data_IF_086519073362
#
_entry.id   IF_086519073362
#
_cell.length_a   1.000
_cell.length_b   1.000
_cell.length_c   1.000
_cell.angle_alpha   90.00
_cell.angle_beta   90.00
_cell.angle_gamma   90.00
#
_symmetry.space_group_name_H-M   'P 1'
#
loop_
_entity.id
_entity.type
_entity.pdbx_description
1 polymer ?
#
# COMPACT_ATOMS: atom_id res chain seq x y z
N UNK A 1 58.42 33.65 2.92
CA UNK A 1 57.65 32.36 2.54
C UNK A 1 56.09 32.97 2.87
N UNK A 2 55.36 32.59 1.38
CA UNK A 2 54.29 33.24 1.26
C UNK A 2 53.52 32.15 2.00
N UNK A 3 52.62 32.15 2.79
CA UNK A 3 51.69 30.62 3.05
C UNK A 3 50.18 30.92 2.23
N UNK A 4 50.32 30.08 1.26
CA UNK A 4 48.91 29.90 0.67
C UNK A 4 47.75 29.74 1.94
N UNK A 5 46.57 30.63 1.73
CA UNK A 5 45.70 30.30 2.26
C UNK A 5 44.21 29.48 1.39
N UNK A 6 44.64 28.09 1.47
CA UNK A 6 43.73 27.23 0.52
C UNK A 6 42.21 27.18 1.22
N UNK A 7 41.68 28.04 1.08
CA UNK A 7 40.21 27.22 0.12
C UNK A 7 39.59 26.30 0.79
N UNK A 8 39.17 26.15 2.18
CA UNK A 8 38.45 25.03 2.70
C UNK A 8 36.65 25.45 2.62
N UNK A 9 36.71 26.50 2.69
CA UNK A 9 34.95 27.30 2.58
C UNK A 9 34.13 26.97 1.03
N UNK A 10 34.88 26.94 -0.29
CA UNK A 10 34.66 27.07 -1.34
C UNK A 10 33.81 25.52 -1.56
N UNK A 11 34.62 24.33 -1.08
CA UNK A 11 34.16 22.76 -1.33
C UNK A 11 33.09 22.43 -0.50
N UNK A 12 33.04 23.06 0.80
CA UNK A 12 31.72 22.20 1.57
C UNK A 12 30.48 22.92 0.88
N UNK A 13 30.75 24.57 0.29
CA UNK A 13 29.37 24.41 -0.21
C UNK A 13 29.17 24.02 -1.64
N UNK A 14 29.93 23.87 -2.35
CA UNK A 14 29.63 22.63 -3.90
C UNK A 14 28.92 22.10 -3.22
N UNK A 15 29.49 21.00 -1.91
CA UNK A 15 29.17 19.94 -1.91
C UNK A 15 27.16 19.55 -1.60
N UNK A 16 26.89 20.58 -1.09
CA UNK A 16 25.35 21.10 -0.36
C UNK A 16 24.85 21.53 -1.53
N UNK A 17 25.07 21.97 -2.43
CA UNK A 17 24.54 22.50 -3.81
C UNK A 17 24.56 21.31 -4.82
N UNK A 18 25.14 20.53 -4.83
CA UNK A 18 25.29 19.31 -5.72
C UNK A 18 23.92 18.03 -4.93
N UNK A 19 24.69 18.64 -3.70
CA UNK A 19 23.19 17.23 -2.66
C UNK A 19 21.77 17.65 -2.90
N UNK A 20 21.62 19.31 -3.01
CA UNK A 20 20.23 19.77 -3.15
C UNK A 20 19.90 19.53 -4.82
N UNK A 21 20.59 19.58 -5.64
CA UNK A 21 20.36 19.54 -6.79
C UNK A 21 20.04 18.09 -7.45
N UNK A 22 20.88 17.15 -6.76
CA UNK A 22 20.41 15.68 -6.39
C UNK A 22 19.28 15.38 -6.06
N UNK A 23 19.15 15.79 -5.19
CA UNK A 23 17.45 15.86 -4.23
C UNK A 23 16.64 16.33 -5.34
N UNK A 24 16.46 17.14 -5.66
CA UNK A 24 15.38 17.90 -6.50
C UNK A 24 15.39 17.19 -7.99
N UNK A 25 16.77 17.09 -8.43
CA UNK A 25 16.48 16.01 -10.04
C UNK A 25 16.22 14.54 -9.17
N UNK A 26 16.39 13.96 -8.20
CA UNK A 26 15.40 12.12 -8.10
C UNK A 26 13.94 12.70 -7.92
N UNK A 27 13.54 14.00 -7.12
CA UNK A 27 12.60 14.35 -6.78
C UNK A 27 11.41 14.76 -8.57
N UNK A 28 12.50 15.63 -9.38
CA UNK A 28 11.95 15.69 -10.78
C UNK A 28 11.80 14.49 -11.45
N UNK A 29 12.41 13.70 -11.35
CA UNK A 29 12.69 12.38 -12.12
C UNK A 29 11.78 11.42 -11.41
N UNK A 30 12.12 11.04 -10.11
CA UNK A 30 10.64 10.14 -9.85
C UNK A 30 9.36 10.50 -10.42
N UNK A 31 8.75 9.29 -11.08
CA UNK A 31 7.62 9.97 -11.88
C UNK A 31 6.52 9.40 -10.31
N UNK A 32 5.63 10.65 -10.75
CA UNK A 32 4.03 10.77 -9.87
C UNK A 32 4.04 9.10 -9.08
N UNK A 33 4.18 9.18 -7.68
CA UNK A 33 3.87 7.56 -7.07
C UNK A 33 2.09 7.79 -7.67
N UNK A 34 2.04 7.06 -8.54
CA UNK A 34 0.67 6.04 -8.70
C UNK A 34 0.34 5.09 -8.23
N UNK A 35 -0.53 5.21 -7.22
CA UNK A 35 -0.78 3.80 -6.83
C UNK A 35 -1.32 2.36 -7.02
N UNK A 36 -1.99 2.95 -8.03
CA UNK A 36 -2.74 2.32 -9.52
C UNK A 36 -1.76 1.41 -9.96
N UNK A 37 -0.77 2.37 -10.18
CA UNK A 37 0.13 1.81 -11.11
C UNK A 37 0.82 0.79 -10.56
N UNK A 38 1.17 1.26 -9.30
CA UNK A 38 1.87 -0.19 -8.41
C UNK A 38 1.09 -1.20 -7.85
N UNK A 39 0.13 -1.15 -7.90
CA UNK A 39 -1.52 -2.25 -7.70
C UNK A 39 -1.20 -3.31 -9.24
N UNK A 40 -1.33 -2.27 -10.34
CA UNK A 40 -1.46 -3.34 -11.79
C UNK A 40 -0.02 -3.85 -11.66
N UNK A 41 0.95 -3.64 -11.38
CA UNK A 41 2.13 -4.15 -12.06
C UNK A 41 2.14 -5.21 -10.69
N UNK A 42 2.07 -5.39 -9.27
CA UNK A 42 2.37 -6.57 -8.69
C UNK A 42 0.94 -7.70 -8.83
N UNK A 43 -0.56 -6.97 -9.49
CA UNK A 43 -1.36 -8.03 -9.52
C UNK A 43 -1.15 -9.03 -10.89
N UNK A 44 0.06 -8.39 -11.97
CA UNK A 44 -0.01 -8.58 -12.88
C UNK A 44 1.07 -10.29 -12.52
N UNK A 45 2.06 -9.33 -11.62
CA UNK A 45 3.12 -10.35 -11.57
C UNK A 45 2.13 -11.18 -10.85
N UNK A 46 1.36 -11.61 -9.70
CA UNK A 46 1.28 -12.92 -9.09
C UNK A 46 0.50 -13.86 -10.02
N UNK A 47 -0.44 -13.10 -10.77
CA UNK A 47 -1.26 -13.72 -11.49
C UNK A 47 -0.40 -14.85 -13.01
N UNK A 48 0.95 -13.96 -13.35
CA UNK A 48 1.77 -14.93 -13.84
C UNK A 48 2.53 -15.89 -12.90
N UNK A 49 3.21 -15.60 -12.04
CA UNK A 49 4.19 -16.42 -11.05
C UNK A 49 2.97 -17.65 -11.18
N UNK A 50 1.67 -17.45 -10.26
CA UNK A 50 1.29 -18.56 -9.62
C UNK A 50 -0.03 -19.25 -10.89
N UNK A 51 0.50 -18.80 -12.48
CA UNK A 51 -0.40 -19.33 -13.22
C UNK A 51 -1.85 -19.01 -13.12
N UNK A 52 -2.61 -18.08 -12.56
CA UNK A 52 -3.58 -17.98 -12.28
C UNK A 52 -4.81 -17.28 -13.50
N UNK A 53 -5.67 -17.94 -13.56
CA UNK A 53 -6.52 -17.09 -14.47
C UNK A 53 -6.62 -15.61 -13.78
N UNK A 54 -6.44 -14.48 -14.79
CA UNK A 54 -6.89 -12.93 -14.88
C UNK A 54 -8.26 -12.46 -14.44
N UNK A 55 -9.06 -12.97 -15.86
CA UNK A 55 -10.23 -12.72 -16.02
C UNK A 55 -11.06 -12.97 -14.20
N UNK A 56 -10.63 -14.30 -13.93
CA UNK A 56 -11.44 -14.85 -12.78
C UNK A 56 -10.75 -14.20 -11.47
N UNK A 57 -9.82 -13.30 -11.22
CA UNK A 57 -8.82 -12.89 -9.99
C UNK A 57 -9.57 -11.61 -10.28
N UNK A 58 -9.77 -10.70 -11.36
CA UNK A 58 -10.03 -9.38 -11.62
C UNK A 58 -11.58 -9.31 -11.56
N UNK A 59 -12.54 -10.63 -11.56
CA UNK A 59 -14.00 -10.65 -11.34
C UNK A 59 -14.23 -10.55 -9.73
N UNK A 60 -13.35 -11.32 -8.85
CA UNK A 60 -13.52 -10.84 -7.80
C UNK A 60 -12.58 -9.51 -7.03
N UNK A 61 -11.89 -9.27 -7.11
CA UNK A 61 -11.30 -7.69 -7.20
C UNK A 61 -12.31 -6.93 -6.98
N UNK A 62 -13.37 -6.96 -7.82
CA UNK A 62 -14.10 -5.74 -8.67
C UNK A 62 -15.38 -6.64 -7.31
N UNK A 63 -16.10 -6.81 -6.58
CA UNK A 63 -16.69 -7.77 -5.62
C UNK A 63 -16.47 -6.67 -4.41
N UNK A 64 -17.11 -6.35 -3.70
CA UNK A 64 -17.41 -5.73 -2.31
C UNK A 64 -16.93 -6.87 -1.06
N UNK A 65 -17.23 -8.37 -1.44
CA UNK A 65 -16.77 -9.08 -0.66
C UNK A 65 -15.87 -10.37 -1.62
N UNK A 66 -14.68 -10.45 -0.72
CA UNK A 66 -13.56 -11.82 -1.58
C UNK A 66 -13.70 -12.84 -0.80
N UNK A 67 -13.74 -14.12 -1.54
CA UNK A 67 -14.34 -15.66 -0.87
C UNK A 67 -13.21 -16.08 -0.34
N UNK A 68 -13.19 -16.26 1.06
CA UNK A 68 -12.40 -17.09 2.08
C UNK A 68 -11.86 -18.34 2.02
N UNK A 69 -12.80 -19.53 1.59
CA UNK A 69 -12.38 -20.13 1.00
C UNK A 69 -11.65 -21.02 -0.25
N UNK A 70 -11.21 -19.57 -1.58
CA UNK A 70 -11.48 -19.43 -2.54
C UNK A 70 -9.50 -19.58 -2.48
N UNK A 71 -9.06 -20.93 -2.74
CA UNK A 71 -7.98 -21.22 -2.90
C UNK A 71 -7.10 -20.38 -3.89
N UNK A 72 -7.71 -20.36 -5.00
CA UNK A 72 -6.71 -19.49 -6.41
C UNK A 72 -6.40 -17.92 -5.80
N UNK A 73 -7.84 -17.40 -5.25
CA UNK A 73 -7.54 -16.12 -5.02
C UNK A 73 -6.66 -16.16 -3.41
N UNK A 74 -6.94 -17.05 -2.83
CA UNK A 74 -6.21 -16.83 -1.45
C UNK A 74 -4.36 -16.73 -1.64
N UNK A 75 -4.06 -17.52 -2.72
CA UNK A 75 -2.89 -17.24 -3.63
C UNK A 75 -2.63 -16.09 -3.99
N UNK A 76 -3.20 -15.66 -4.94
CA UNK A 76 -3.18 -14.70 -5.55
C UNK A 76 -3.12 -13.16 -4.45
N UNK A 77 -3.64 -13.05 -3.26
CA UNK A 77 -4.02 -11.92 -2.26
C UNK A 77 -2.93 -12.35 -1.45
N UNK A 78 -2.72 -13.08 -0.77
CA UNK A 78 -1.35 -13.35 -0.03
C UNK A 78 -0.37 -12.39 -0.83
N UNK A 79 -0.02 -13.06 -1.94
CA UNK A 79 1.14 -12.78 -2.75
C UNK A 79 1.03 -11.20 -2.78
N UNK A 80 0.17 -10.56 -3.52
CA UNK A 80 -0.10 -8.84 -3.70
C UNK A 80 0.38 -8.54 -1.81
N UNK A 81 -0.70 -8.98 -1.12
CA UNK A 81 -0.28 -8.40 -0.41
C UNK A 81 1.67 -8.07 0.29
N UNK A 82 2.34 -9.49 0.60
CA UNK A 82 3.30 -9.63 0.44
C UNK A 82 4.47 -8.68 -0.26
N UNK A 83 4.03 -8.88 -1.48
CA UNK A 83 4.60 -7.69 -2.39
C UNK A 83 4.61 -6.16 -2.26
N UNK A 84 3.48 -5.52 -1.62
CA UNK A 84 2.94 -4.19 -1.56
C UNK A 84 3.79 -4.45 0.34
N UNK A 85 4.09 -5.45 0.58
CA UNK A 85 4.64 -4.78 1.85
C UNK A 85 3.60 -4.47 3.47
N UNK A 86 2.39 -5.33 2.83
CA UNK A 86 1.14 -4.92 3.83
C UNK A 86 0.91 -5.73 5.13
N UNK A 87 1.85 -6.65 5.24
CA UNK A 87 2.06 -7.30 6.14
C UNK A 87 3.02 -6.98 7.74
N UNK A 88 2.66 -6.91 8.26
CA UNK A 88 3.27 -6.74 9.93
C UNK A 88 3.67 -7.99 10.08
N UNK A 89 5.07 -7.84 10.90
CA UNK A 89 6.02 -9.12 11.88
C UNK A 89 5.48 -10.09 12.03
N UNK A 90 4.11 -10.05 12.88
CA UNK A 90 3.35 -10.64 13.53
C UNK A 90 2.12 -11.37 12.46
N UNK A 91 2.00 -10.89 11.03
CA UNK A 91 1.29 -11.69 9.99
C UNK A 91 -0.06 -11.08 9.50
N UNK A 92 -0.03 -9.93 10.38
CA UNK A 92 -1.23 -9.37 10.31
C UNK A 92 -1.35 -8.13 8.80
N UNK A 93 -1.99 -7.50 8.59
CA UNK A 93 -2.32 -6.83 7.58
C UNK A 93 -1.91 -5.50 8.75
N UNK A 94 -1.22 -5.20 7.65
CA UNK A 94 -0.75 -3.46 8.48
C UNK A 94 -1.60 -2.21 7.97
N UNK A 95 -2.74 -2.20 8.66
CA UNK A 95 -3.32 -1.05 8.32
C UNK A 95 -3.40 0.45 8.29
N UNK A 96 -2.07 0.82 8.88
CA UNK A 96 -1.17 2.00 8.24
C UNK A 96 -0.37 2.61 7.26
N UNK A 97 -0.44 1.24 6.43
CA UNK A 97 0.61 1.12 4.61
C UNK A 97 0.07 2.22 4.47
N UNK A 98 1.16 3.46 3.58
CA UNK A 98 0.41 4.61 2.57
C UNK A 98 -0.28 4.20 1.63
N UNK A 99 -0.05 3.44 1.03
CA UNK A 99 -0.85 2.79 -0.03
C UNK A 99 -2.74 2.66 0.58
N UNK A 100 -3.26 2.09 1.68
CA UNK A 100 -4.88 2.12 2.00
C UNK A 100 -5.42 3.57 1.68
N UNK A 101 -5.11 4.15 2.51
CA UNK A 101 -5.97 5.31 2.59
C UNK A 101 -6.06 6.00 0.84
N UNK A 102 -5.15 6.43 -0.06
CA UNK A 102 -5.66 6.18 -1.47
C UNK A 102 -5.89 5.62 -2.62
N UNK A 103 -5.77 4.10 -1.73
CA UNK A 103 -6.70 3.54 -1.96
C UNK A 103 -8.42 3.24 -2.37
N UNK A 104 -8.52 3.20 -0.83
CA UNK A 104 -9.72 3.18 -0.29
C UNK A 104 -10.96 4.75 -0.98
N UNK A 105 -9.97 5.98 -0.59
CA UNK A 105 -10.77 7.08 -1.26
C UNK A 105 -10.54 6.64 -3.22
N UNK A 106 -9.59 6.13 -3.84
CA UNK A 106 -10.26 5.96 -4.75
C UNK A 106 -11.28 4.79 -5.42
N UNK A 107 -11.41 4.26 -4.57
CA UNK A 107 -12.21 2.70 -4.32
C UNK A 107 -14.12 3.10 -4.39
N UNK A 108 -14.06 4.14 -2.91
CA UNK A 108 -14.98 4.69 -2.71
C UNK A 108 -15.74 5.97 -3.15
N UNK A 109 -14.64 6.63 -3.86
CA UNK A 109 -15.03 8.13 -4.41
C UNK A 109 -15.41 8.96 -3.60
N UNK A 110 -14.50 9.17 -2.58
CA UNK A 110 -14.19 9.82 -1.45
C UNK A 110 -13.46 11.16 -1.91
N UNK A 111 -14.57 12.15 -1.40
CA UNK A 111 -13.87 13.63 -1.42
C UNK A 111 -12.93 13.88 -0.26
N UNK A 112 -12.44 15.00 -0.54
CA UNK A 112 -11.37 15.33 0.50
C UNK A 112 -11.54 15.49 1.63
N UNK A 113 -12.74 15.55 1.70
CA UNK A 113 -13.77 16.09 3.27
C UNK A 113 -13.78 15.05 4.27
N UNK A 114 -13.78 13.84 3.66
CA UNK A 114 -14.14 12.11 4.14
C UNK A 114 -12.74 11.97 5.05
N UNK A 115 -12.78 12.08 6.48
CA UNK A 115 -11.64 11.87 7.33
C UNK A 115 -11.41 9.79 7.21
N UNK A 116 -10.84 9.32 6.19
CA UNK A 116 -10.90 8.15 5.52
C UNK A 116 -9.87 7.54 6.54
N UNK A 117 -8.54 8.09 7.26
CA UNK A 117 -7.92 7.56 8.27
C UNK A 117 -8.36 7.51 9.72
N UNK A 118 -9.30 7.87 10.12
CA UNK A 118 -10.22 7.58 11.07
C UNK A 118 -11.62 6.80 10.75
N UNK A 119 -11.88 7.26 9.72
CA UNK A 119 -12.75 5.41 9.58
C UNK A 119 -11.69 4.35 9.14
N UNK A 120 -10.64 3.93 8.50
CA UNK A 120 -9.69 2.75 8.56
C UNK A 120 -9.65 2.39 10.27
N UNK A 121 -9.00 3.50 11.15
CA UNK A 121 -8.90 3.46 12.38
C UNK A 121 -9.74 2.85 13.23
N UNK A 122 -10.94 3.59 12.92
CA UNK A 122 -12.19 2.55 13.55
C UNK A 122 -12.88 1.17 12.81
N UNK A 123 -12.57 0.87 11.40
CA UNK A 123 -12.78 0.01 10.95
C UNK A 123 -11.63 -1.16 11.84
N UNK A 124 -10.22 -0.81 11.72
CA UNK A 124 -9.66 -1.72 12.52
C UNK A 124 -10.01 -2.15 13.89
N UNK A 125 -10.50 -1.11 14.45
CA UNK A 125 -11.05 -1.79 16.34
C UNK A 125 -11.57 -2.68 15.53
N UNK A 126 -12.98 -2.05 15.10
CA UNK A 126 -14.25 -3.36 15.43
C UNK A 126 -13.54 -4.33 14.58
N UNK A 127 -12.81 -4.41 13.28
CA UNK A 127 -12.10 -5.45 12.93
C UNK A 127 -11.61 -6.66 13.85
N UNK A 128 -10.45 -5.93 14.70
CA UNK A 128 -9.77 -6.84 15.73
C UNK A 128 -10.62 -7.47 16.63
N UNK A 129 -11.79 -6.97 17.21
CA UNK A 129 -12.08 -8.24 17.58
C UNK A 129 -13.12 -9.49 17.20
N UNK A 130 -12.78 -9.95 16.36
CA UNK A 130 -12.90 -11.38 16.00
C UNK A 130 -11.95 -11.90 16.25
N UNK A 131 -11.64 -13.53 16.57
CA UNK A 131 -11.00 -13.82 16.96
C UNK A 131 -9.73 -14.20 15.07
N UNK A 132 -8.61 -14.18 14.98
CA UNK A 132 -7.87 -14.86 14.03
C UNK A 132 -7.74 -15.82 13.69
N UNK A 133 -7.56 -16.21 12.57
CA UNK A 133 -7.68 -17.38 12.12
C UNK A 133 -6.44 -17.84 11.29
N UNK A 134 -6.07 -19.23 10.65
CA UNK A 134 -5.06 -19.48 10.06
C UNK A 134 -5.31 -20.26 8.86
N UNK A 135 -4.64 -20.46 7.46
CA UNK A 135 -3.79 -19.63 7.31
C UNK A 135 -3.70 -18.29 7.42
N UNK A 136 -2.09 -17.12 7.37
CA UNK A 136 -2.73 -15.75 7.11
C UNK A 136 -3.94 -14.59 6.77
N UNK A 137 -3.47 -15.37 5.35
CA UNK A 137 -4.16 -14.60 4.33
C UNK A 137 -5.39 -14.61 4.01
N UNK A 138 -6.00 -15.51 4.87
CA UNK A 138 -7.92 -16.38 5.18
C UNK A 138 -8.07 -15.13 6.33
N UNK A 139 -7.06 -14.90 7.57
CA UNK A 139 -7.35 -13.96 8.34
C UNK A 139 -7.30 -12.26 7.81
N UNK A 140 -6.48 -12.10 6.91
CA UNK A 140 -6.26 -10.92 6.39
C UNK A 140 -7.43 -10.56 5.05
N UNK A 141 -8.17 -11.32 4.88
CA UNK A 141 -9.22 -11.51 3.44
C UNK A 141 -10.69 -11.22 4.50
N UNK A 142 -10.72 -11.83 5.82
CA UNK A 142 -11.86 -11.77 6.53
C UNK A 142 -11.52 -10.34 7.55
N UNK A 143 -10.45 -9.58 7.82
CA UNK A 143 -10.46 -8.56 8.26
C UNK A 143 -10.52 -7.63 7.07
N UNK A 144 -10.27 -7.88 6.11
CA UNK A 144 -10.84 -6.64 4.74
C UNK A 144 -12.11 -6.69 4.95
N UNK A 145 -12.57 -7.70 4.60
CA UNK A 145 -14.29 -7.91 4.17
C UNK A 145 -14.99 -7.48 5.62
N UNK A 146 -15.13 -7.32 6.55
CA UNK A 146 -15.36 -6.73 7.73
C UNK A 146 -15.17 -5.42 8.00
N UNK A 147 -13.67 -4.99 7.59
CA UNK A 147 -13.18 -3.47 7.30
C UNK A 147 -14.03 -2.73 6.30
N UNK A 148 -14.21 -3.44 5.30
CA UNK A 148 -15.07 -2.89 4.17
C UNK A 148 -16.58 -2.42 4.64
N UNK A 149 -17.52 -3.31 5.25
CA UNK A 149 -18.62 -3.39 5.66
C UNK A 149 -18.97 -2.54 6.77
N UNK A 150 -17.52 -2.32 7.17
CA UNK A 150 -18.03 -1.20 8.46
C UNK A 150 -17.44 0.15 7.97
N UNK A 151 -16.90 0.19 7.23
CA UNK A 151 -16.60 1.27 6.27
C UNK A 151 -17.65 2.08 5.27
N UNK A 152 -18.46 0.81 4.73
CA UNK A 152 -19.36 1.07 3.86
C UNK A 152 -21.03 1.80 4.82
N UNK A 153 -20.58 1.50 5.92
CA UNK A 153 -21.96 1.54 6.47
C UNK A 153 -21.72 3.26 7.40
N UNK A 154 -20.58 3.68 7.37
CA UNK A 154 -20.05 5.04 7.61
C UNK A 154 -20.05 6.26 7.21
N UNK A 155 -19.87 5.64 5.74
CA UNK A 155 -19.70 6.86 4.77
C UNK A 155 -21.41 7.17 4.47
N UNK A 156 -21.47 8.35 4.88
CA UNK A 156 -23.42 9.16 4.15
C UNK A 156 -22.82 10.41 3.35
#
# INVERSE_FOLDING_TARGET
MNKRIVSRNVATNMKVVFFIVFIAYVQATSEPFDPKKVFDQNVHHCVEEHGLNKDYVVKILNQNTYPEDDKDFSIFYDCVADRLSMYEPNGDINFKHPYLEPFIRERLKLDDTVDVKTLIEKAVEHCAKSPKVEPRVVNAIRRRNCGAEHIAKHIH
#
